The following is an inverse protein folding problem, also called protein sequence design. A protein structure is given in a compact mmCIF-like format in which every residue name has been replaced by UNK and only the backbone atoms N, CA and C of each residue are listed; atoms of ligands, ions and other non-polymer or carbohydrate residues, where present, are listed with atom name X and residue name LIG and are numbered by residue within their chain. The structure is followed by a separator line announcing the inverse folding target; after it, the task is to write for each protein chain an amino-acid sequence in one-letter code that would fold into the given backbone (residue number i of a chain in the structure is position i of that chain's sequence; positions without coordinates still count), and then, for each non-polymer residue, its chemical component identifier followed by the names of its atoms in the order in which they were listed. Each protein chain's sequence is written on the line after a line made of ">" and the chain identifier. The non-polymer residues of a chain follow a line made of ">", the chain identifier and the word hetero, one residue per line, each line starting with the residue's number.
data_IF_518415630520
#
_entry.id   IF_518415630520
#
_cell.length_a   1.000
_cell.length_b   1.000
_cell.length_c   1.000
_cell.angle_alpha   90.00
_cell.angle_beta   90.00
_cell.angle_gamma   90.00
#
_symmetry.space_group_name_H-M   'P 1'
#
loop_
_entity.id
_entity.type
_entity.pdbx_description
1 polymer ?
#
# COMPACT_ATOMS: atom_id res chain seq x y z
N UNK A 1 19.67 31.25 21.79
CA UNK A 1 19.11 31.38 20.02
C UNK A 1 17.94 31.03 19.51
N UNK A 2 17.20 32.11 18.77
CA UNK A 2 16.08 31.91 19.14
C UNK A 2 15.55 30.03 18.34
N UNK A 3 14.39 29.56 19.10
CA UNK A 3 13.83 28.43 18.33
C UNK A 3 13.56 28.55 16.82
N UNK A 4 14.24 27.74 16.20
CA UNK A 4 13.41 27.58 14.63
C UNK A 4 12.93 26.73 14.11
N UNK A 5 11.39 27.12 14.01
CA UNK A 5 10.57 25.99 13.80
C UNK A 5 10.87 25.16 12.51
N UNK A 6 10.53 23.73 12.90
CA UNK A 6 11.00 22.72 11.93
C UNK A 6 9.97 23.19 10.68
N UNK A 7 10.39 22.95 9.60
CA UNK A 7 9.24 23.04 8.24
C UNK A 7 8.92 21.73 7.69
N UNK A 8 7.62 21.38 8.89
CA UNK A 8 7.29 20.10 9.11
C UNK A 8 6.27 19.76 7.81
N UNK A 9 5.64 20.31 6.98
CA UNK A 9 5.42 20.40 5.44
C UNK A 9 5.62 20.62 4.59
N UNK A 10 7.01 21.06 4.51
CA UNK A 10 7.72 21.88 3.48
C UNK A 10 7.49 21.05 2.20
N UNK A 11 7.96 19.81 2.44
CA UNK A 11 7.80 18.48 1.30
C UNK A 11 6.95 17.76 1.29
N UNK A 12 5.65 17.83 1.84
CA UNK A 12 4.31 17.36 2.16
C UNK A 12 3.68 17.86 0.46
N UNK A 13 3.64 16.78 -0.70
CA UNK A 13 2.98 17.18 -1.96
C UNK A 13 1.14 16.99 -1.33
N UNK A 14 0.55 16.70 -0.20
CA UNK A 14 -0.93 16.73 0.18
C UNK A 14 -0.75 17.34 1.00
N UNK A 15 -0.24 18.02 1.94
CA UNK A 15 -1.00 18.98 3.49
C UNK A 15 -2.37 19.00 3.75
N UNK A 16 -2.20 19.01 5.03
CA UNK A 16 -3.72 19.36 5.54
C UNK A 16 -4.61 18.29 5.22
N UNK A 17 -4.33 16.87 4.99
CA UNK A 17 -5.55 15.59 4.69
C UNK A 17 -5.88 16.12 3.29
N UNK A 18 -5.66 16.60 2.07
CA UNK A 18 -6.35 17.10 0.99
C UNK A 18 -6.28 16.13 0.42
N UNK A 19 -5.18 14.69 0.68
CA UNK A 19 -5.43 13.54 -0.62
C UNK A 19 -6.16 12.67 -0.25
N UNK A 20 -7.26 13.24 1.01
CA UNK A 20 -8.79 12.61 1.27
C UNK A 20 -10.11 12.82 0.68
N UNK A 21 -9.54 14.34 0.29
CA UNK A 21 -10.53 15.08 -0.44
C UNK A 21 -11.06 14.73 -1.83
N UNK A 22 -10.20 14.11 -2.34
CA UNK A 22 -10.71 13.19 -3.97
C UNK A 22 -11.54 12.73 -3.89
N UNK A 23 -12.39 12.46 -5.20
CA UNK A 23 -13.88 11.45 -5.20
C UNK A 23 -13.44 9.80 -5.21
N UNK A 24 -12.45 9.63 -4.39
CA UNK A 24 -12.81 7.92 -3.85
C UNK A 24 -13.41 6.86 -4.47
N UNK A 25 -13.14 5.68 -5.22
CA UNK A 25 -14.13 4.84 -5.29
C UNK A 25 -14.25 4.23 -3.78
N UNK A 26 -15.47 3.98 -3.61
CA UNK A 26 -15.74 3.16 -2.14
C UNK A 26 -15.38 1.46 -2.44
N UNK A 27 -16.62 0.75 -2.57
CA UNK A 27 -16.91 -0.35 -3.09
C UNK A 27 -17.36 -0.73 -4.49
N UNK A 28 -16.96 -1.61 -5.01
CA UNK A 28 -17.62 -2.27 -6.57
C UNK A 28 -17.46 -3.85 -6.16
N UNK A 29 -18.74 -4.42 -6.78
CA UNK A 29 -18.69 -5.94 -6.52
C UNK A 29 -17.23 -6.40 -7.15
N UNK A 30 -16.88 -7.58 -6.74
CA UNK A 30 -15.73 -8.29 -6.58
C UNK A 30 -16.13 -9.31 -8.19
N UNK A 31 -15.47 -8.97 -9.20
CA UNK A 31 -16.06 -9.15 -10.60
C UNK A 31 -14.67 -10.19 -11.28
N UNK A 32 -13.36 -10.66 -10.33
CA UNK A 32 -12.32 -11.06 -10.68
C UNK A 32 -11.21 -9.93 -11.50
N UNK A 33 -10.49 -10.51 -12.40
CA UNK A 33 -9.42 -9.36 -12.99
C UNK A 33 -9.99 -8.91 -14.21
N UNK A 34 -11.38 -8.18 -14.36
CA UNK A 34 -12.20 -7.85 -14.99
C UNK A 34 -11.18 -6.40 -15.50
N UNK A 35 -10.88 -5.70 -16.38
CA UNK A 35 -10.70 -4.74 -17.09
C UNK A 35 -11.29 -3.35 -16.50
N UNK A 36 -11.12 -2.53 -15.48
CA UNK A 36 -11.45 -1.29 -15.53
C UNK A 36 -10.83 -0.13 -15.77
N UNK A 37 -11.63 0.92 -16.01
CA UNK A 37 -10.87 2.08 -16.50
C UNK A 37 -10.81 2.74 -15.13
N UNK A 38 -9.63 3.64 -14.99
CA UNK A 38 -9.38 4.36 -13.77
C UNK A 38 -10.39 5.71 -13.59
N UNK A 39 -11.42 6.18 -12.27
CA UNK A 39 -12.14 7.27 -12.73
C UNK A 39 -11.42 8.28 -12.76
N UNK A 40 -12.25 9.20 -13.48
CA UNK A 40 -11.49 10.81 -13.57
C UNK A 40 -11.40 11.65 -12.45
N UNK A 41 -10.50 12.69 -12.16
CA UNK A 41 -9.85 13.47 -10.92
C UNK A 41 -9.46 12.94 -9.48
N UNK A 42 -8.78 11.68 -9.81
CA UNK A 42 -8.19 10.89 -8.75
C UNK A 42 -6.70 11.08 -9.18
N UNK A 43 -5.80 11.40 -8.09
CA UNK A 43 -4.54 11.23 -8.02
C UNK A 43 -4.04 9.91 -8.76
N UNK A 44 -3.54 8.98 -9.69
CA UNK A 44 -3.23 7.92 -10.06
C UNK A 44 -1.82 7.43 -9.08
N UNK A 45 -0.79 8.47 -8.95
CA UNK A 45 0.40 7.96 -7.88
C UNK A 45 -0.29 7.89 -6.66
N UNK A 46 -1.25 7.87 -5.88
CA UNK A 46 -2.00 7.42 -4.72
C UNK A 46 -2.37 6.04 -4.78
N UNK A 47 -2.54 5.47 -6.11
CA UNK A 47 -3.85 4.34 -6.32
C UNK A 47 -2.78 2.85 -6.18
N UNK A 48 -3.20 2.41 -5.31
CA UNK A 48 -2.78 0.58 -5.37
C UNK A 48 -2.72 0.39 -6.65
N UNK A 49 -3.04 0.48 -7.63
CA UNK A 49 -2.36 -0.17 -9.30
C UNK A 49 -1.46 0.51 -9.58
N UNK A 50 -1.68 2.07 -9.30
CA UNK A 50 -0.13 2.62 -9.86
C UNK A 50 1.45 1.67 -8.78
N UNK A 51 1.25 1.77 -7.35
CA UNK A 51 2.17 1.49 -7.25
C UNK A 51 2.37 -0.19 -7.81
N UNK A 52 1.55 -0.98 -7.96
CA UNK A 52 1.85 -2.18 -8.40
C UNK A 52 2.67 -2.20 -9.62
N UNK A 53 1.73 -1.06 -10.73
CA UNK A 53 2.56 -1.34 -11.80
C UNK A 53 4.11 -0.40 -11.65
N UNK A 54 4.32 0.04 -11.08
CA UNK A 54 5.29 1.29 -10.77
C UNK A 54 6.24 -0.03 -10.50
N UNK A 55 6.46 -0.77 -9.77
CA UNK A 55 7.01 -1.74 -8.79
C UNK A 55 7.09 -3.11 -9.66
N UNK A 56 6.35 -3.52 -10.57
CA UNK A 56 6.39 -4.78 -11.41
C UNK A 56 6.23 -6.13 -10.44
N UNK A 57 4.82 -5.97 -10.16
CA UNK A 57 5.08 -6.44 -8.39
C UNK A 57 4.84 -8.22 -8.66
N UNK A 58 4.84 -8.80 -10.17
CA UNK A 58 4.46 -9.88 -10.57
C UNK A 58 5.69 -10.23 -10.79
N UNK A 59 6.79 -9.36 -11.17
CA UNK A 59 8.21 -9.95 -11.83
C UNK A 59 8.92 -9.81 -10.37
N UNK A 60 8.76 -9.24 -9.50
CA UNK A 60 9.19 -9.21 -8.37
C UNK A 60 9.93 -10.23 -7.43
N UNK A 61 11.48 -9.88 -7.09
CA UNK A 61 11.75 -10.85 -5.95
C UNK A 61 10.46 -12.13 -4.87
N UNK A 62 10.43 -10.95 -4.65
CA UNK A 62 9.31 -11.17 -3.35
C UNK A 62 7.47 -11.77 -3.84
N UNK A 63 7.63 -11.80 -5.17
CA UNK A 63 6.37 -11.76 -5.60
C UNK A 63 5.61 -12.91 -5.27
N UNK A 64 6.63 -14.14 -4.85
CA UNK A 64 5.87 -15.74 -4.57
C UNK A 64 5.78 -15.65 -3.22
N UNK A 65 5.95 -14.72 -2.58
CA UNK A 65 5.76 -14.78 -0.64
C UNK A 65 4.04 -14.12 -0.57
N UNK A 66 3.30 -15.17 -0.42
CA UNK A 66 2.30 -15.12 -0.08
C UNK A 66 1.35 -16.03 0.35
N UNK A 67 0.54 -15.63 1.57
CA UNK A 67 0.00 -16.36 2.48
C UNK A 67 -1.37 -17.44 1.29
N UNK A 68 -0.94 -18.83 1.62
CA UNK A 68 -1.83 -19.60 0.88
C UNK A 68 -3.14 -20.30 1.40
N UNK A 69 -3.82 -19.70 1.92
CA UNK A 69 -5.04 -20.22 2.92
C UNK A 69 -5.79 -21.40 2.37
N UNK A 70 -5.71 -22.23 3.09
CA UNK A 70 -6.48 -23.68 3.06
C UNK A 70 -8.19 -23.92 2.14
N UNK A 71 -8.70 -22.79 3.20
CA UNK A 71 -10.56 -22.55 2.97
C UNK A 71 -10.91 -21.21 2.77
N UNK A 72 -9.97 -20.51 2.59
CA UNK A 72 -10.55 -18.93 2.62
C UNK A 72 -11.10 -19.01 0.96
N UNK A 73 -11.20 -19.56 -0.13
CA UNK A 73 -11.75 -18.80 -1.18
C UNK A 73 -13.06 -18.45 -0.82
N UNK A 74 -13.87 -19.32 -0.95
CA UNK A 74 -15.67 -18.70 -0.49
C UNK A 74 -15.61 -17.78 -0.29
N UNK A 75 -14.59 -17.19 1.29
CA UNK A 75 -15.25 -15.91 1.15
C UNK A 75 -14.03 -14.86 0.69
N UNK A 76 -12.99 -15.26 -0.22
CA UNK A 76 -12.48 -13.89 -0.72
C UNK A 76 -13.80 -13.77 -2.38
N UNK A 77 -14.14 -14.66 -2.67
CA UNK A 77 -15.08 -14.22 -3.44
C UNK A 77 -16.22 -13.30 -3.18
N UNK A 78 -16.79 -13.44 -2.00
CA UNK A 78 -17.62 -13.16 -1.61
C UNK A 78 -17.30 -11.42 -0.56
N UNK A 79 -16.27 -10.48 -0.72
CA UNK A 79 -15.50 -9.66 -0.48
C UNK A 79 -15.78 -8.60 -1.86
N UNK A 80 -16.08 -7.58 -1.72
CA UNK A 80 -16.21 -6.40 -2.98
C UNK A 80 -14.94 -5.54 -2.87
N UNK A 81 -14.35 -5.26 -3.51
CA UNK A 81 -13.55 -4.27 -4.38
C UNK A 81 -13.66 -3.02 -3.38
N UNK A 82 -12.18 -2.53 -2.74
CA UNK A 82 -12.47 -1.96 -1.44
C UNK A 82 -13.26 -1.98 -0.36
N UNK A 83 -13.91 -3.07 -0.05
CA UNK A 83 -14.45 -3.56 1.41
C UNK A 83 -13.28 -3.55 2.66
N UNK A 84 -13.02 -2.52 3.16
CA UNK A 84 -11.73 -2.43 3.74
C UNK A 84 -12.68 -1.88 5.59
N UNK A 85 -14.15 -2.18 5.82
CA UNK A 85 -14.92 -1.79 6.32
C UNK A 85 -14.87 -2.85 7.48
N UNK A 86 -14.17 -3.92 7.53
CA UNK A 86 -13.96 -5.39 8.17
C UNK A 86 -13.05 -5.17 9.10
N UNK A 87 -13.16 -6.27 10.19
CA UNK A 87 -12.13 -6.23 11.01
C UNK A 87 -10.97 -7.16 10.37
N UNK A 88 -11.35 -7.86 9.28
CA UNK A 88 -10.66 -9.09 8.43
C UNK A 88 -11.31 -9.17 7.24
N UNK A 89 -10.16 -9.61 6.38
CA UNK A 89 -10.74 -9.65 5.22
C UNK A 89 -10.85 -8.06 4.06
N UNK A 90 -9.94 -7.36 4.67
CA UNK A 90 -9.94 -6.34 4.04
C UNK A 90 -9.66 -6.17 2.88
N UNK A 91 -10.50 -5.60 1.42
CA UNK A 91 -10.10 -6.15 0.15
C UNK A 91 -9.48 -4.59 -0.04
N UNK A 92 -8.92 -4.46 -1.06
CA UNK A 92 -8.00 -3.07 -1.78
C UNK A 92 -8.95 -3.17 -2.72
N UNK A 93 -8.89 -1.13 -3.16
CA UNK A 93 -9.57 -1.25 -4.60
C UNK A 93 -8.62 -0.48 -5.35
N UNK A 94 -8.09 -0.89 -6.72
CA UNK A 94 -7.18 -0.79 -7.09
C UNK A 94 -7.35 0.45 -7.27
N UNK A 95 -8.03 1.72 -7.37
CA UNK A 95 -7.98 2.97 -7.60
C UNK A 95 -8.05 3.58 -6.56
N UNK A 96 -7.80 3.64 -5.86
CA UNK A 96 -7.80 4.04 -4.24
C UNK A 96 -6.27 3.44 -3.59
N UNK A 97 -6.07 4.68 -2.51
CA UNK A 97 -5.20 4.43 -1.68
C UNK A 97 -5.63 3.27 -0.86
N UNK A 98 -4.37 2.86 -0.22
CA UNK A 98 -4.39 1.58 0.60
C UNK A 98 -4.84 2.11 1.85
N UNK A 99 -5.37 1.33 2.37
CA UNK A 99 -5.55 1.41 4.08
C UNK A 99 -4.41 1.09 4.71
N UNK A 100 -3.91 1.49 5.93
CA UNK A 100 -2.72 1.29 6.86
C UNK A 100 -2.23 -0.12 6.49
N UNK A 101 -1.54 -0.41 5.78
CA UNK A 101 -0.63 -2.03 5.75
C UNK A 101 -0.31 -2.25 7.51
N UNK A 102 -1.04 -2.47 8.18
CA UNK A 102 -0.68 -3.18 9.60
C UNK A 102 -0.60 -4.71 9.76
N UNK A 103 0.17 -5.32 9.46
CA UNK A 103 0.53 -6.83 8.78
C UNK A 103 1.33 -7.52 10.57
N UNK A 104 0.03 -8.43 11.00
CA UNK A 104 0.23 -9.43 12.00
C UNK A 104 -0.92 -10.51 12.55
N UNK A 105 -0.57 -11.57 12.64
CA UNK A 105 -1.98 -12.44 13.08
C UNK A 105 -1.70 -13.51 11.63
N UNK A 106 -1.19 -13.36 10.85
CA UNK A 106 -1.02 -13.63 9.49
C UNK A 106 -2.35 -12.83 8.90
N UNK A 107 -2.98 -12.03 8.89
CA UNK A 107 -3.98 -11.10 8.54
C UNK A 107 -3.49 -9.90 7.94
N UNK A 108 -3.68 -9.74 6.19
CA UNK A 108 -3.05 -9.08 5.24
C UNK A 108 -4.31 -8.80 4.38
N UNK A 109 -3.59 -7.43 3.34
CA UNK A 109 -5.20 -7.08 2.85
C UNK A 109 -5.65 -8.39 1.65
N UNK A 110 -6.73 -8.34 1.26
CA UNK A 110 -6.65 -8.98 -0.02
C UNK A 110 -6.42 -8.65 -0.93
N UNK A 111 -5.98 -9.14 -2.48
CA UNK A 111 -5.83 -8.03 -3.66
C UNK A 111 -6.53 -7.51 -4.49
N UNK A 112 -6.74 -6.45 -4.85
CA UNK A 112 -7.99 -6.13 -6.01
C UNK A 112 -9.13 -6.61 -6.54
N UNK A 113 -8.57 -7.60 -6.92
CA UNK A 113 -9.29 -7.96 -8.60
C UNK A 113 -8.61 -9.88 -8.13
N UNK A 114 -7.63 -10.14 -7.35
CA UNK A 114 -7.35 -12.17 -7.38
C UNK A 114 -7.95 -12.47 -6.00
N UNK A 115 -8.73 -13.46 -6.36
CA UNK A 115 -9.23 -14.00 -5.46
C UNK A 115 -8.22 -14.95 -3.98
N UNK A 116 -7.31 -13.77 -3.82
CA UNK A 116 -5.94 -14.25 -2.61
C UNK A 116 -5.53 -12.98 -1.88
N UNK A 117 -4.91 -13.07 -1.17
CA UNK A 117 -3.89 -12.07 -0.49
C UNK A 117 -2.72 -11.57 -1.14
N UNK A 118 -2.64 -10.36 -0.75
CA UNK A 118 -1.46 -10.25 -1.18
C UNK A 118 -0.47 -10.13 -1.00
N UNK A 119 0.51 -10.04 -1.76
CA UNK A 119 2.37 -10.74 -1.76
C UNK A 119 3.08 -9.58 -0.59
N UNK A 120 4.25 -10.31 -0.42
CA UNK A 120 5.34 -9.37 -0.24
C UNK A 120 5.60 -8.05 -1.30
N UNK A 121 5.13 -8.39 -2.26
CA UNK A 121 6.15 -7.10 -3.55
C UNK A 121 4.71 -6.43 -3.16
N UNK A 122 3.53 -6.93 -3.27
CA UNK A 122 2.55 -5.63 -3.69
C UNK A 122 2.68 -4.95 -2.05
N UNK A 123 2.79 -5.34 -0.78
CA UNK A 123 2.78 -4.96 0.36
C UNK A 123 4.17 -3.76 0.25
N UNK A 124 5.26 -4.13 -0.35
CA UNK A 124 6.24 -3.25 0.04
C UNK A 124 6.12 -2.11 -1.28
N UNK A 125 4.72 -2.68 -2.82
CA UNK A 125 4.56 -1.57 -3.24
C UNK A 125 4.19 -0.30 -2.88
N UNK A 126 2.74 -0.96 -2.04
CA UNK A 126 2.07 0.11 -1.26
C UNK A 126 2.38 0.87 -0.26
N UNK A 127 3.67 0.31 0.10
CA UNK A 127 4.51 1.07 1.48
C UNK A 127 5.61 1.59 0.67
N UNK A 128 5.46 2.25 -0.82
CA UNK A 128 6.00 3.12 -1.92
C UNK A 128 7.69 2.74 -1.79
N UNK A 129 7.95 1.88 -1.37
CA UNK A 129 9.60 1.40 -1.39
C UNK A 129 9.79 1.16 -3.23
N UNK A 130 11.08 1.47 -3.09
CA UNK A 130 11.47 1.33 -4.37
C UNK A 130 11.40 -0.05 -5.22
N UNK A 131 11.29 -0.26 -6.40
CA UNK A 131 10.91 -1.38 -7.23
C UNK A 131 12.21 -2.53 -7.31
N UNK A 132 13.69 -2.11 -6.66
CA UNK A 132 14.67 -2.95 -6.59
C UNK A 132 14.70 -3.24 -5.05
N UNK A 133 14.19 -2.69 -3.63
CA UNK A 133 14.20 -3.19 -2.90
C UNK A 133 13.34 -4.34 -2.37
N UNK A 134 13.77 -4.95 -2.07
CA UNK A 134 13.30 -6.32 -1.42
C UNK A 134 14.03 -7.07 -0.30
N UNK A 135 13.03 -7.59 0.17
CA UNK A 135 13.52 -8.64 1.56
C UNK A 135 14.17 -10.05 1.65
N UNK A 136 15.08 -10.51 2.01
CA UNK A 136 16.02 -11.58 2.33
C UNK A 136 14.93 -12.66 1.81
N UNK A 137 15.74 -13.96 0.83
CA UNK A 137 14.61 -14.81 0.47
C UNK A 137 14.48 -15.63 1.55
N UNK A 138 15.69 -15.92 2.66
CA UNK A 138 15.89 -16.80 3.55
C UNK A 138 14.82 -16.20 4.70
N UNK A 139 14.28 -15.19 4.87
CA UNK A 139 13.22 -14.54 5.58
C UNK A 139 11.76 -15.43 6.05
N UNK A 140 11.36 -15.76 7.17
CA UNK A 140 9.97 -16.37 7.15
C UNK A 140 8.93 -15.43 6.63
N UNK A 141 7.95 -15.39 5.85
CA UNK A 141 6.79 -14.95 5.18
C UNK A 141 6.27 -14.17 6.36
N UNK A 142 6.10 -14.53 7.51
CA UNK A 142 5.78 -13.61 9.22
C UNK A 142 6.02 -12.62 9.09
N UNK A 143 7.65 -13.24 8.91
CA UNK A 143 8.43 -12.04 9.62
C UNK A 143 8.79 -10.81 8.49
N UNK A 144 9.02 -11.23 7.14
CA UNK A 144 8.47 -10.33 5.88
C UNK A 144 7.72 -9.39 6.19
N UNK A 145 6.25 -10.11 5.89
CA UNK A 145 5.06 -8.74 6.31
C UNK A 145 4.85 -7.80 7.64
N UNK A 146 5.56 -8.63 8.54
CA UNK A 146 6.07 -7.82 10.19
C UNK A 146 6.88 -6.40 9.37
N UNK A 147 7.89 -6.69 9.23
CA UNK A 147 9.04 -5.86 8.41
C UNK A 147 8.18 -4.80 7.52
N UNK A 148 7.37 -5.14 6.40
CA UNK A 148 7.16 -4.22 5.60
C UNK A 148 5.64 -3.58 7.03
N UNK A 149 5.21 -4.14 7.63
CA UNK A 149 4.16 -3.29 8.04
C UNK A 149 4.63 -2.24 9.44
N UNK A 150 5.34 -2.94 9.95
CA UNK A 150 6.29 -2.16 10.84
C UNK A 150 6.87 -0.46 10.66
N UNK A 151 7.17 -0.75 8.82
CA UNK A 151 8.12 0.56 8.65
C UNK A 151 7.43 1.35 8.59
N UNK A 152 7.78 2.50 8.32
CA UNK A 152 7.61 3.81 7.71
C UNK A 152 7.79 3.98 6.19
N UNK A 153 6.59 4.63 5.44
CA UNK A 153 6.65 4.42 4.08
C UNK A 153 7.79 5.31 3.76
N UNK A 154 8.24 4.52 2.69
CA UNK A 154 9.27 5.08 1.84
C UNK A 154 9.33 6.99 1.80
N UNK A 155 8.21 7.41 1.09
CA UNK A 155 7.94 8.54 0.72
C UNK A 155 8.01 9.44 1.20
N UNK A 156 7.20 8.84 2.58
CA UNK A 156 7.39 9.71 4.15
C UNK A 156 8.74 10.03 4.91
N UNK A 157 9.41 9.36 4.51
CA UNK A 157 10.46 8.86 5.13
C UNK A 157 11.65 9.72 4.19
N UNK A 158 11.39 9.62 3.41
CA UNK A 158 12.34 10.58 1.95
C UNK A 158 11.69 12.34 2.56
N UNK A 159 10.74 12.42 2.17
CA UNK A 159 10.21 13.95 2.43
C UNK A 159 10.83 14.43 4.30
N UNK A 160 10.72 13.50 4.90
CA UNK A 160 11.51 14.38 6.73
C UNK A 160 12.41 14.33 6.60
N UNK A 161 13.43 13.16 5.57
CA UNK A 161 14.90 13.39 5.46
C UNK A 161 15.06 14.87 5.02
N UNK A 162 14.41 15.04 3.43
CA UNK A 162 14.89 16.34 2.86
C UNK A 162 14.44 17.31 3.64
N UNK A 163 13.47 17.57 4.48
CA UNK A 163 13.14 18.79 5.50
C UNK A 163 14.34 19.10 6.33
N UNK A 164 14.77 17.90 7.20
CA UNK A 164 15.70 17.92 7.61
C UNK A 164 16.96 17.96 7.22
N UNK A 165 17.23 17.85 5.72
CA UNK A 165 18.66 17.94 5.56
C UNK A 165 18.61 19.62 5.22
N UNK A 166 17.45 19.89 4.75
CA UNK A 166 16.95 21.55 4.48
C UNK A 166 17.11 22.02 5.88
N UNK A 167 16.97 22.14 7.16
CA UNK A 167 16.36 22.77 8.13
C UNK A 167 18.24 22.48 8.85
N UNK A 168 18.93 21.95 9.16
CA UNK A 168 19.85 21.60 9.20
C UNK A 168 21.39 22.62 7.82
N UNK A 169 20.66 22.76 6.72
CA UNK A 169 21.61 23.26 5.66
C UNK A 169 21.34 24.76 5.51
N UNK A 170 19.96 25.37 6.36
CA UNK A 170 19.97 26.76 6.55
C UNK A 170 20.21 27.40 7.24
#
# INVERSE_FOLDING_TARGET
>A
MPERDFPWLKAAYYPNQTAFSFPWPRHEPFTGAAKRTCPKNIPVELTVEHWFRLNDVENHPNSIHSFKPKAGLPRFLSVDEGDDSRKSFKRLHRWRYSPTACYGNNEVHLHPYKPRRISVSEALAVQSLPKNFFLPPDMTLTNMFKTVGNGVPYLAAKALAISVSHFIGS
#
